data_IF_757793868654
#
_entry.id   IF_757793868654
#
_cell.length_a   1.000
_cell.length_b   1.000
_cell.length_c   1.000
_cell.angle_alpha   90.00
_cell.angle_beta   90.00
_cell.angle_gamma   90.00
#
_symmetry.space_group_name_H-M   'P 1'
#
loop_
_entity.id
_entity.type
_entity.pdbx_description
1 polymer ?
#
# COMPACT_ATOMS: atom_id res chain seq x y z
N UNK A 1 23.78 35.30 1.01
CA UNK A 1 22.26 35.18 0.44
C UNK A 1 21.36 33.88 0.56
N UNK A 2 22.22 32.98 -0.76
CA UNK A 2 21.54 31.58 -0.76
C UNK A 2 22.02 30.00 -0.51
N UNK A 3 22.37 30.02 0.91
CA UNK A 3 22.97 29.06 1.77
C UNK A 3 21.92 27.69 1.92
N UNK A 4 20.51 28.22 1.54
CA UNK A 4 19.54 27.00 1.71
C UNK A 4 19.30 26.64 0.95
N UNK A 5 19.87 26.83 -0.58
CA UNK A 5 19.42 25.76 -1.95
C UNK A 5 20.35 24.45 -2.09
N UNK A 6 21.39 24.27 -1.63
CA UNK A 6 21.85 23.34 -1.69
C UNK A 6 21.03 21.92 -0.16
N UNK A 7 20.25 22.34 0.51
CA UNK A 7 19.54 21.70 1.74
C UNK A 7 18.36 21.37 0.95
N UNK A 8 17.57 22.48 -0.10
CA UNK A 8 16.39 22.10 -0.79
C UNK A 8 16.25 20.64 -1.30
N UNK A 9 17.63 21.39 -2.18
CA UNK A 9 18.10 20.20 -3.44
C UNK A 9 17.97 18.65 -3.09
N UNK A 10 18.72 18.77 -1.77
CA UNK A 10 18.92 17.41 -1.24
C UNK A 10 17.52 16.79 -0.36
N UNK A 11 16.86 17.98 0.14
CA UNK A 11 15.78 17.50 0.85
C UNK A 11 14.41 16.98 -0.81
N UNK A 12 14.44 17.92 -1.85
CA UNK A 12 13.23 17.54 -3.32
C UNK A 12 13.90 15.97 -2.93
N UNK A 13 15.30 15.12 -3.20
CA UNK A 13 15.12 13.71 -3.98
C UNK A 13 15.03 12.45 -2.45
N UNK A 14 15.60 13.06 -0.84
CA UNK A 14 15.25 12.36 -0.09
C UNK A 14 13.50 12.18 0.52
N UNK A 15 12.72 12.80 -0.30
CA UNK A 15 11.45 12.63 0.00
C UNK A 15 10.57 11.68 -0.63
N UNK A 16 10.82 11.73 -2.53
CA UNK A 16 10.33 10.36 -3.02
C UNK A 16 10.97 9.66 -2.67
N UNK A 17 12.07 9.22 -2.18
CA UNK A 17 13.24 8.23 -2.25
C UNK A 17 12.27 7.00 -0.89
N UNK A 18 12.06 8.59 0.15
CA UNK A 18 11.69 7.66 1.53
C UNK A 18 10.15 7.15 1.31
N UNK A 19 9.44 8.00 0.24
CA UNK A 19 8.24 7.48 0.42
C UNK A 19 8.30 5.98 -0.49
N UNK A 20 8.72 6.14 -1.76
CA UNK A 20 9.50 4.90 -2.30
C UNK A 20 9.76 3.33 -1.70
N UNK A 21 10.80 4.02 -0.58
CA UNK A 21 11.21 2.96 0.15
C UNK A 21 9.90 2.60 1.40
N UNK A 22 8.80 3.24 1.78
CA UNK A 22 7.86 3.18 2.91
C UNK A 22 7.10 2.28 1.66
N UNK A 23 6.62 2.85 0.62
CA UNK A 23 5.79 1.94 -0.28
C UNK A 23 6.32 0.38 -0.69
N UNK A 24 7.29 0.18 -1.03
CA UNK A 24 8.41 -1.04 -1.41
C UNK A 24 8.63 -1.79 0.74
N UNK A 25 8.33 -1.46 1.45
CA UNK A 25 8.95 -1.83 2.84
C UNK A 25 7.86 -3.06 3.21
N UNK A 26 7.12 -3.86 2.16
CA UNK A 26 6.95 -5.15 2.30
C UNK A 26 8.12 -5.97 3.10
N UNK A 27 9.13 -5.65 3.14
CA UNK A 27 10.22 -6.35 3.76
C UNK A 27 10.28 -5.79 5.10
N UNK A 28 9.75 -5.12 5.59
CA UNK A 28 9.92 -4.97 7.21
C UNK A 28 8.67 -5.20 7.87
N UNK A 29 8.01 -6.19 7.01
CA UNK A 29 6.65 -6.97 8.10
C UNK A 29 7.29 -7.64 8.92
N UNK A 30 7.89 -8.83 8.80
CA UNK A 30 8.95 -9.42 9.25
C UNK A 30 10.14 -8.98 10.51
N UNK A 31 9.89 -9.55 11.61
CA UNK A 31 11.26 -9.35 12.22
C UNK A 31 12.34 -10.11 11.80
N UNK A 32 13.49 -9.49 12.87
CA UNK A 32 14.65 -10.34 12.40
C UNK A 32 14.33 -12.06 12.60
N UNK A 33 13.56 -12.64 13.24
CA UNK A 33 13.47 -13.91 13.90
C UNK A 33 12.38 -14.77 13.29
N UNK A 34 11.66 -13.87 11.41
CA UNK A 34 11.13 -14.09 10.72
C UNK A 34 9.53 -14.45 11.48
N UNK A 35 9.15 -13.63 12.55
CA UNK A 35 7.97 -13.57 12.86
C UNK A 35 7.22 -12.02 12.34
N UNK A 36 5.84 -12.04 12.16
CA UNK A 36 5.26 -10.71 12.18
C UNK A 36 5.63 -9.86 12.97
N UNK A 37 5.86 -8.76 12.45
CA UNK A 37 6.31 -7.61 13.46
C UNK A 37 4.72 -7.04 13.24
N UNK A 38 4.64 -6.31 15.14
CA UNK A 38 3.19 -5.96 15.33
C UNK A 38 2.36 -5.60 14.52
N UNK A 39 2.78 -4.59 13.66
CA UNK A 39 2.28 -3.44 12.78
C UNK A 39 2.06 -4.36 11.37
N UNK A 40 2.57 -5.55 10.82
CA UNK A 40 2.13 -6.12 10.23
C UNK A 40 0.62 -7.47 9.88
N UNK A 41 0.89 -7.21 11.67
CA UNK A 41 -0.75 -8.03 12.00
C UNK A 41 -1.79 -7.19 11.36
N UNK A 42 -1.38 -5.91 11.86
CA UNK A 42 -2.40 -4.64 11.32
C UNK A 42 -2.86 -4.58 10.14
N UNK A 43 -1.55 -4.72 9.32
CA UNK A 43 -1.80 -4.87 7.53
C UNK A 43 -2.50 -5.95 7.16
N UNK A 44 -2.12 -7.40 7.72
CA UNK A 44 -2.88 -8.36 7.50
C UNK A 44 -4.49 -8.27 7.44
N UNK A 45 -4.66 -7.85 8.92
CA UNK A 45 -5.97 -7.46 9.18
C UNK A 45 -6.86 -6.66 7.81
N UNK A 46 -6.04 -5.32 7.47
CA UNK A 46 -6.45 -4.65 6.91
C UNK A 46 -6.51 -5.03 4.96
N UNK A 47 -5.55 -5.85 4.80
CA UNK A 47 -5.90 -6.56 3.50
C UNK A 47 -6.89 -8.07 3.59
N UNK A 48 -7.13 -8.38 4.53
CA UNK A 48 -8.14 -9.17 4.31
C UNK A 48 -9.80 -8.73 4.47
N UNK A 49 -9.76 -7.50 5.38
CA UNK A 49 -11.06 -6.48 5.04
C UNK A 49 -11.06 -6.09 3.62
N UNK A 50 -9.83 -5.53 2.94
CA UNK A 50 -10.23 -5.04 1.67
C UNK A 50 -10.62 -5.68 0.88
N UNK A 51 -9.73 -7.51 0.98
CA UNK A 51 -10.44 -8.50 -0.14
C UNK A 51 -11.76 -8.66 0.05
N UNK A 52 -12.56 -8.90 1.13
CA UNK A 52 -14.40 -8.67 1.58
C UNK A 52 -14.55 -7.52 0.90
N UNK A 53 -13.96 -6.12 0.74
CA UNK A 53 -14.72 -5.14 0.03
C UNK A 53 -14.73 -5.77 -1.43
N UNK A 54 -13.69 -5.82 -1.83
CA UNK A 54 -13.35 -6.39 -3.65
C UNK A 54 -14.69 -7.85 -3.94
N UNK A 55 -14.76 -8.70 -3.41
CA UNK A 55 -15.51 -9.94 -3.47
C UNK A 55 -16.94 -9.19 -2.99
N UNK A 56 -17.44 -8.50 -2.29
CA UNK A 56 -18.92 -7.54 -2.31
C UNK A 56 -19.04 -6.50 -3.48
N UNK A 57 -18.02 -6.12 -4.50
CA UNK A 57 -18.26 -5.09 -5.32
C UNK A 57 -18.95 -5.65 -6.67
N UNK A 58 -19.91 -4.95 -7.23
CA UNK A 58 -20.67 -5.71 -8.24
C UNK A 58 -19.79 -5.60 -9.68
N UNK A 59 -18.80 -5.83 -9.31
CA UNK A 59 -17.87 -5.62 -10.65
C UNK A 59 -17.62 -7.22 -11.33
N UNK A 60 -17.27 -7.13 -12.88
CA UNK A 60 -16.40 -8.32 -13.87
C UNK A 60 -15.53 -8.84 -12.55
N UNK A 61 -15.53 -10.50 -12.81
CA UNK A 61 -14.86 -11.26 -12.07
C UNK A 61 -13.43 -11.51 -12.64
N UNK A 62 -13.13 -10.70 -13.34
CA UNK A 62 -11.59 -10.38 -14.06
C UNK A 62 -11.14 -8.74 -13.51
N UNK A 63 -12.05 -7.99 -12.71
CA UNK A 63 -11.86 -6.32 -11.98
C UNK A 63 -11.42 -6.84 -10.31
N UNK A 64 -12.21 -8.02 -9.97
CA UNK A 64 -11.90 -8.77 -8.90
C UNK A 64 -10.64 -9.23 -8.33
N UNK A 65 -10.50 -9.97 -9.41
CA UNK A 65 -8.65 -10.63 -9.79
C UNK A 65 -7.55 -9.84 -10.06
N UNK A 66 -7.90 -8.92 -9.90
CA UNK A 66 -6.99 -7.76 -10.98
C UNK A 66 -7.02 -7.03 -9.02
N UNK A 67 -7.80 -6.69 -8.54
CA UNK A 67 -7.87 -5.81 -7.62
C UNK A 67 -6.96 -6.86 -6.15
N UNK A 68 -7.42 -7.64 -6.00
CA UNK A 68 -7.33 -8.99 -5.23
C UNK A 68 -5.63 -9.23 -5.31
N UNK A 69 -5.26 -9.31 -6.94
CA UNK A 69 -3.95 -9.88 -6.99
C UNK A 69 -2.84 -8.36 -6.56
N UNK A 70 -3.16 -7.28 -7.09
CA UNK A 70 -2.26 -5.91 -6.39
C UNK A 70 -2.77 -5.77 -4.83
N UNK A 71 -3.41 -6.09 -3.80
CA UNK A 71 -3.18 -5.99 -2.65
C UNK A 71 -2.75 -7.60 -1.71
N UNK A 72 -3.19 -8.56 -2.86
CA UNK A 72 -1.94 -9.76 -2.33
C UNK A 72 -0.30 -9.55 -2.35
N UNK A 73 0.14 -8.78 -3.31
CA UNK A 73 1.09 -8.68 -4.14
C UNK A 73 1.99 -7.53 -3.00
N UNK A 74 1.86 -6.59 -2.86
CA UNK A 74 1.71 -5.02 -2.43
C UNK A 74 0.50 -4.99 -0.85
N UNK A 75 1.07 -5.35 0.22
CA UNK A 75 0.07 -5.33 1.47
C UNK A 75 -0.40 -3.76 1.40
N UNK A 76 1.12 -2.98 1.48
CA UNK A 76 0.68 -1.66 1.94
C UNK A 76 0.17 -0.73 0.21
N UNK A 77 0.90 -0.95 -0.35
CA UNK A 77 0.98 -0.21 -1.48
C UNK A 77 -0.25 -0.43 -2.55
N UNK A 78 -0.58 -1.67 -2.46
CA UNK A 78 -2.24 -1.92 -3.43
C UNK A 78 -3.19 -1.97 -2.16
N UNK A 79 -3.44 -1.37 -1.18
CA UNK A 79 -4.08 -1.17 -0.28
C UNK A 79 -4.46 0.18 -0.36
N UNK A 80 -3.46 1.05 -0.67
CA UNK A 80 -3.37 2.60 -1.00
C UNK A 80 -3.95 2.58 -2.19
N UNK A 81 -3.63 1.80 -3.12
CA UNK A 81 -3.66 2.20 -4.26
C UNK A 81 -5.33 1.94 -4.74
N UNK A 82 -6.15 0.64 -4.24
CA UNK A 82 -6.98 -0.07 -4.01
C UNK A 82 -8.16 1.28 -3.19
N UNK A 83 -7.91 1.61 -2.03
CA UNK A 83 -8.68 2.92 -1.85
C UNK A 83 -8.74 4.37 -2.24
N UNK A 84 -8.02 4.54 -3.32
CA UNK A 84 -7.80 5.47 -3.86
C UNK A 84 -8.52 5.68 -5.54
N UNK A 85 -8.35 4.59 -5.99
CA UNK A 85 -8.18 4.43 -7.48
C UNK A 85 -9.12 3.11 -7.72
N UNK A 86 -9.55 2.33 -7.05
CA UNK A 86 -10.22 0.92 -7.50
C UNK A 86 -11.52 1.58 -7.74
N UNK A 87 -12.61 2.80 -7.49
CA UNK A 87 -14.02 3.20 -7.26
C UNK A 87 -14.59 2.38 -6.64
N UNK A 88 -15.59 3.18 -5.98
CA UNK A 88 -17.09 1.80 -5.38
C UNK A 88 -18.05 1.77 -6.43
N UNK A 89 -18.28 0.52 -6.55
CA UNK A 89 -19.64 0.16 -7.09
C UNK A 89 -20.74 0.81 -5.91
N UNK A 90 -22.01 1.17 -6.12
CA UNK A 90 -22.95 0.99 -5.37
C UNK A 90 -23.05 -0.51 -5.23
N UNK A 91 -22.86 -1.07 -3.55
CA UNK A 91 -23.46 -2.01 -3.20
C UNK A 91 -24.71 -2.07 -3.26
N UNK A 92 -25.13 -3.24 -4.22
CA UNK A 92 -26.69 -3.35 -3.97
C UNK A 92 -27.32 -4.43 -3.77
#
# INVERSE_FOLDING_TARGET
>A
MNKLAPYITRLAFTTPLLALTLVMSSCSRYNANGGLATWGYVLLALDVLALFDVFRQPWSIGKKILWAAIIFFFPLGGLIIYYLFAGRGKAS
#
